data_IF_269978394501
#
_entry.id   IF_269978394501
#
_cell.length_a   1.000
_cell.length_b   1.000
_cell.length_c   1.000
_cell.angle_alpha   90.00
_cell.angle_beta   90.00
_cell.angle_gamma   90.00
#
_symmetry.space_group_name_H-M   'P 1'
#
loop_
_entity.id
_entity.type
_entity.pdbx_description
1 polymer ?
#
# COMPACT_ATOMS: atom_id res chain seq x y z
N UNK A 1 -0.37 0.98 6.69
CA UNK A 1 -1.26 1.12 5.52
C UNK A 1 -0.87 1.77 4.24
N UNK A 2 -0.90 1.44 2.94
CA UNK A 2 -0.36 1.62 1.50
C UNK A 2 -1.82 2.48 1.82
N UNK A 3 -2.20 3.66 1.28
CA UNK A 3 -3.34 4.11 0.50
C UNK A 3 -3.30 4.23 -0.86
N UNK A 4 -4.53 3.26 -1.11
CA UNK A 4 -4.84 3.28 -2.42
C UNK A 4 -5.51 4.42 -2.99
N UNK A 5 -6.27 5.43 -2.16
CA UNK A 5 -6.83 6.85 -2.83
C UNK A 5 -5.29 7.74 -2.66
N UNK A 6 -4.77 7.58 -1.92
CA UNK A 6 -3.56 8.69 -2.24
C UNK A 6 -2.73 8.57 -3.32
N UNK A 7 -2.67 7.14 -3.70
CA UNK A 7 -1.41 6.54 -4.90
C UNK A 7 -2.53 6.80 -6.37
N UNK A 8 -4.11 6.43 -6.28
CA UNK A 8 -4.88 7.22 -7.73
C UNK A 8 -5.00 8.42 -7.22
N UNK A 9 -5.32 9.50 -6.77
CA UNK A 9 -5.24 10.63 -6.37
C UNK A 9 -4.09 11.33 -6.79
N UNK A 10 -2.98 11.20 -6.59
CA UNK A 10 -1.53 11.31 -7.20
C UNK A 10 -1.72 11.26 -9.20
N UNK A 11 -2.74 10.49 -9.48
CA UNK A 11 -2.95 9.90 -11.02
C UNK A 11 -3.87 11.19 -11.55
N UNK A 12 -4.36 12.47 -10.67
CA UNK A 12 -5.60 12.96 -10.92
C UNK A 12 -5.09 13.84 -12.24
N UNK A 13 -5.72 14.26 -13.54
CA UNK A 13 -5.48 14.57 -14.61
C UNK A 13 -4.69 13.55 -15.41
N UNK A 14 -4.07 12.59 -15.45
CA UNK A 14 -3.18 11.93 -16.12
C UNK A 14 -3.95 10.52 -16.52
N UNK A 15 -3.42 9.76 -17.54
CA UNK A 15 -3.94 8.73 -18.13
C UNK A 15 -3.04 7.67 -17.32
N UNK A 16 -3.79 6.46 -16.59
CA UNK A 16 -2.65 5.29 -16.80
C UNK A 16 -3.33 4.77 -17.14
N UNK A 17 -2.04 3.54 -18.44
CA UNK A 17 -2.83 2.36 -18.86
C UNK A 17 -1.15 1.30 -18.59
N UNK A 18 -2.11 0.41 -17.71
CA UNK A 18 -0.88 -0.83 -17.12
C UNK A 18 -0.58 -1.69 -17.95
N UNK A 19 -1.71 -2.17 -19.44
CA UNK A 19 -1.60 -3.11 -20.12
C UNK A 19 -1.37 -2.77 -21.51
N UNK A 20 -1.53 -1.72 -21.76
CA UNK A 20 -1.49 -0.83 -23.20
C UNK A 20 -1.91 -1.05 -24.27
N UNK A 21 -3.19 -1.66 -23.43
CA UNK A 21 -4.57 -1.48 -24.68
C UNK A 21 -5.75 -0.72 -23.72
N UNK A 22 -6.22 -0.58 -25.33
CA UNK A 22 -7.55 0.02 -24.85
C UNK A 22 -7.00 1.78 -23.99
N UNK A 23 -5.98 2.31 -24.15
CA UNK A 23 -5.66 3.44 -23.88
C UNK A 23 -6.01 3.16 -21.98
N UNK A 24 -6.33 4.45 -21.18
CA UNK A 24 -6.41 4.47 -19.62
C UNK A 24 -8.05 3.79 -19.72
N UNK A 25 -7.89 2.91 -19.18
CA UNK A 25 -9.53 2.32 -18.25
C UNK A 25 -9.76 2.25 -16.46
N UNK A 26 -11.14 1.58 -16.72
CA UNK A 26 -11.27 2.17 -14.79
C UNK A 26 -10.14 0.66 -14.49
N UNK A 27 -10.09 -0.16 -15.10
CA UNK A 27 -9.18 -0.92 -14.05
C UNK A 27 -7.53 -1.01 -14.07
N UNK A 28 -7.10 -0.05 -14.98
CA UNK A 28 -5.89 0.50 -14.91
C UNK A 28 -5.43 1.35 -13.93
N UNK A 29 -5.99 2.06 -13.16
CA UNK A 29 -6.37 2.67 -12.11
C UNK A 29 -6.19 1.63 -10.91
N UNK A 30 -6.68 0.87 -10.94
CA UNK A 30 -6.76 0.02 -9.80
C UNK A 30 -5.20 -0.91 -9.92
N UNK A 31 -5.09 -1.41 -10.60
CA UNK A 31 -4.11 -2.15 -11.28
C UNK A 31 -2.54 -1.26 -10.46
N UNK A 32 -2.83 -0.84 -11.23
CA UNK A 32 -1.52 0.89 -11.06
C UNK A 32 -1.45 0.80 -9.32
N UNK A 33 -2.96 1.11 -8.43
CA UNK A 33 -2.70 1.40 -7.14
C UNK A 33 -2.06 0.34 -6.18
N UNK A 34 -2.96 -0.70 -6.56
CA UNK A 34 -2.70 -2.11 -6.10
C UNK A 34 -1.08 -2.82 -6.33
N UNK A 35 -0.95 -3.21 -7.60
CA UNK A 35 0.60 -3.00 -7.94
C UNK A 35 1.73 -2.55 -7.08
N UNK A 36 1.55 -0.92 -6.89
CA UNK A 36 1.98 -0.14 -6.44
C UNK A 36 2.35 -0.53 -5.09
N UNK A 37 0.93 -0.47 -4.42
CA UNK A 37 1.03 -0.96 -2.66
C UNK A 37 1.37 -1.77 -2.31
N UNK A 38 1.46 -3.39 -3.22
CA UNK A 38 1.11 -4.65 -2.69
C UNK A 38 2.12 -5.63 -3.49
N UNK A 39 2.77 -5.06 -4.83
CA UNK A 39 3.47 -5.71 -5.81
C UNK A 39 2.42 -6.69 -6.28
N UNK A 40 0.92 -6.62 -5.97
CA UNK A 40 0.50 -7.31 -6.94
C UNK A 40 -0.07 -7.14 -8.02
N UNK A 41 -0.32 -7.67 -9.48
CA UNK A 41 -0.99 -7.12 -10.53
C UNK A 41 -2.47 -8.07 -10.59
N UNK A 42 -4.03 -7.25 -10.63
CA UNK A 42 -4.60 -8.30 -10.89
C UNK A 42 -4.91 -7.84 -12.38
N UNK A 43 -5.31 -9.08 -12.21
CA UNK A 43 -5.90 -9.21 -14.07
C UNK A 43 -7.85 -8.98 -14.28
N UNK A 44 -8.36 -9.58 -15.63
CA UNK A 44 -9.73 -9.11 -15.49
C UNK A 44 -10.29 -7.94 -15.39
N UNK A 45 -11.34 -7.39 -15.93
CA UNK A 45 -12.08 -6.44 -16.18
C UNK A 45 -12.92 -6.04 -14.78
N UNK A 46 -13.66 -4.69 -14.77
CA UNK A 46 -13.82 -4.21 -13.18
C UNK A 46 -14.31 -5.22 -12.70
N UNK A 47 -15.33 -6.05 -13.19
CA UNK A 47 -16.42 -6.88 -12.44
C UNK A 47 -15.67 -8.01 -12.09
N UNK A 48 -14.17 -8.27 -12.37
CA UNK A 48 -13.38 -9.75 -12.29
C UNK A 48 -12.78 -8.78 -10.87
N UNK A 49 -12.45 -8.11 -10.20
CA UNK A 49 -11.33 -7.08 -9.60
C UNK A 49 -11.36 -8.39 -8.66
N UNK A 50 -12.83 -8.51 -7.83
CA UNK A 50 -12.84 -9.74 -6.48
C UNK A 50 -13.15 -10.79 -6.72
N UNK A 51 -12.69 -11.56 -8.04
CA UNK A 51 -12.65 -12.91 -8.92
C UNK A 51 -11.55 -13.62 -7.93
N UNK A 52 -11.54 -14.82 -7.60
CA UNK A 52 -10.96 -15.64 -6.99
C UNK A 52 -9.55 -15.33 -6.96
N UNK A 53 -9.09 -15.39 -8.23
CA UNK A 53 -7.71 -15.41 -8.48
C UNK A 53 -7.01 -14.50 -8.36
N UNK A 54 -7.61 -13.02 -8.18
CA UNK A 54 -6.94 -11.83 -7.58
C UNK A 54 -7.10 -11.71 -6.14
N UNK A 55 -8.25 -11.97 -5.63
CA UNK A 55 -8.34 -12.59 -3.97
C UNK A 55 -7.45 -13.52 -3.33
N UNK A 56 -6.62 -14.38 -4.49
CA UNK A 56 -6.08 -15.43 -4.28
C UNK A 56 -4.52 -14.87 -4.09
N UNK A 57 -4.47 -14.03 -5.42
CA UNK A 57 -3.17 -13.13 -5.40
C UNK A 57 -3.10 -12.14 -4.34
N UNK A 58 -3.57 -11.55 -4.09
CA UNK A 58 -3.60 -10.40 -2.55
C UNK A 58 -2.89 -11.33 -1.28
N UNK A 59 -4.04 -12.37 -1.29
CA UNK A 59 -3.87 -13.07 0.09
C UNK A 59 -2.13 -13.63 0.04
N UNK A 60 -1.79 -13.99 -1.19
CA UNK A 60 -0.88 -14.90 -1.70
C UNK A 60 0.26 -13.88 -0.82
N UNK A 61 -0.29 -12.54 -1.54
CA UNK A 61 1.25 -11.71 -0.90
C UNK A 61 0.94 -10.80 0.20
N UNK A 62 0.28 -11.63 1.08
CA UNK A 62 -0.25 -11.32 2.99
C UNK A 62 -1.10 -10.12 2.67
N UNK A 63 -1.88 -9.96 1.81
CA UNK A 63 -2.81 -8.43 2.03
C UNK A 63 -3.89 -9.04 2.55
N UNK A 64 -4.75 -8.32 3.44
CA UNK A 64 -6.06 -9.16 3.88
C UNK A 64 -7.24 -8.24 2.86
N UNK A 65 -8.26 -9.48 2.84
CA UNK A 65 -9.26 -8.92 2.11
C UNK A 65 -10.80 -8.72 2.24
N UNK A 66 -11.21 -8.13 2.78
CA UNK A 66 -12.89 -7.93 3.06
C UNK A 66 -13.27 -7.17 1.49
N UNK A 67 -13.97 -8.53 1.59
CA UNK A 67 -15.22 -8.49 0.80
C UNK A 67 -16.24 -7.86 1.46
N UNK A 68 -17.33 -6.32 1.11
CA UNK A 68 -18.24 -5.29 1.08
C UNK A 68 -19.47 -5.71 0.49
N UNK A 69 -20.54 -6.14 1.22
CA UNK A 69 -21.98 -6.57 0.39
C UNK A 69 -22.63 -5.77 0.26
N UNK A 70 -22.39 -4.38 1.72
CA UNK A 70 -23.70 -3.32 1.62
C UNK A 70 -22.79 -2.26 1.32
N UNK A 71 -23.19 -1.33 0.67
CA UNK A 71 -22.19 -0.24 0.22
C UNK A 71 -22.54 0.71 1.21
N UNK A 72 -23.54 0.84 2.10
CA UNK A 72 -23.40 1.61 3.83
C UNK A 72 -22.09 1.14 4.83
N UNK A 73 -21.40 0.36 3.95
CA UNK A 73 -20.23 -0.25 4.60
C UNK A 73 -18.83 -0.36 4.24
N UNK A 74 -19.23 0.66 3.04
CA UNK A 74 -18.08 1.41 2.53
C UNK A 74 -17.10 2.49 3.33
N UNK A 75 -16.14 2.24 3.26
CA UNK A 75 -15.15 3.44 3.90
C UNK A 75 -14.26 3.94 2.68
N UNK A 76 -13.30 5.21 3.14
CA UNK A 76 -12.55 5.67 1.89
C UNK A 76 -11.34 5.00 1.99
N UNK A 77 -10.81 5.02 1.26
CA UNK A 77 -9.74 3.89 0.18
C UNK A 77 -10.64 2.36 -0.09
N UNK A 78 -11.52 2.33 -0.14
CA UNK A 78 -12.00 0.84 -0.56
C UNK A 78 -12.18 0.67 -2.07
N UNK A 79 -12.18 0.10 -3.08
CA UNK A 79 -12.40 -0.35 -4.08
C UNK A 79 -13.77 -0.48 -4.19
N UNK A 80 -14.59 0.23 -4.50
CA UNK A 80 -16.41 -0.28 -5.27
C UNK A 80 -16.44 -0.66 -6.30
N UNK A 81 -16.69 -1.73 -7.05
CA UNK A 81 -17.12 -2.45 -7.68
C UNK A 81 -18.70 -2.14 -8.32
N UNK A 82 -19.02 -1.71 -9.45
CA UNK A 82 -20.59 -1.86 -10.55
C UNK A 82 -20.14 -3.11 -11.30
N UNK A 83 -21.48 -3.55 -11.55
CA UNK A 83 -21.71 -4.60 -12.37
C UNK A 83 -22.45 -4.43 -13.48
N UNK A 84 -21.81 -3.00 -14.09
CA UNK A 84 -23.14 -2.98 -15.18
C UNK A 84 -22.65 -2.64 -16.35
N UNK A 85 -23.21 -3.41 -17.83
CA UNK A 85 -22.64 -3.73 -18.60
C UNK A 85 -21.93 -5.10 -19.14
N UNK A 86 -21.40 -5.63 -19.94
CA UNK A 86 -20.48 -6.90 -19.76
C UNK A 86 -19.00 -6.60 -19.16
N UNK A 87 -18.60 -5.65 -18.81
CA UNK A 87 -17.19 -5.82 -17.77
C UNK A 87 -17.36 -4.53 -16.84
N UNK A 88 -18.16 -4.03 -15.87
CA UNK A 88 -18.12 -3.06 -15.08
C UNK A 88 -17.66 -2.04 -14.70
N UNK A 89 -17.98 -1.66 -14.20
CA UNK A 89 -16.95 -0.41 -13.69
C UNK A 89 -16.13 -0.43 -11.91
N UNK A 90 -15.06 0.29 -11.93
CA UNK A 90 -14.55 -0.30 -10.89
C UNK A 90 -14.00 1.38 -10.39
N UNK A 91 -13.53 1.88 -9.63
CA UNK A 91 -13.19 2.77 -8.93
C UNK A 91 -12.87 3.10 -6.83
N UNK A 92 -12.21 4.21 -6.85
CA UNK A 92 -11.53 4.10 -5.19
C UNK A 92 -12.58 5.16 -4.56
N UNK A 93 -12.69 4.68 -3.27
CA UNK A 93 -13.67 5.08 -2.52
C UNK A 93 -13.40 6.85 -1.87
N UNK A 94 -13.30 7.84 -2.12
CA UNK A 94 -12.63 9.26 -1.16
C UNK A 94 -13.71 9.14 -0.35
N UNK A 95 -14.90 9.23 -0.44
CA UNK A 95 -15.81 9.69 0.97
C UNK A 95 -16.88 8.97 0.23
N UNK A 96 -17.43 7.58 1.08
CA UNK A 96 -18.74 6.99 0.95
C UNK A 96 -20.32 7.35 1.05
N UNK A 97 -20.34 8.68 2.37
CA UNK A 97 -21.61 8.96 2.68
C UNK A 97 -22.35 9.65 1.21
N UNK A 98 -21.95 10.67 0.89
CA UNK A 98 -21.92 11.72 -0.42
C UNK A 98 -20.83 11.21 -1.27
N UNK A 99 -21.05 10.72 -2.11
CA UNK A 99 -20.09 9.60 -2.85
C UNK A 99 -19.33 10.40 -3.65
N UNK A 100 -18.11 10.40 -3.36
CA UNK A 100 -16.84 10.84 -4.38
C UNK A 100 -15.86 10.23 -4.19
N UNK A 101 -15.73 9.95 -5.63
CA UNK A 101 -14.89 8.65 -6.12
C UNK A 101 -13.57 9.02 -6.83
N UNK A 102 -12.40 8.19 -6.87
CA UNK A 102 -11.55 8.62 -7.78
C UNK A 102 -11.35 7.17 -8.46
N UNK A 103 -11.36 7.52 -10.16
CA UNK A 103 -11.36 6.78 -11.64
C UNK A 103 -11.08 7.13 -12.40
N UNK A 104 -11.13 6.79 -13.55
CA UNK A 104 -10.44 6.26 -14.96
C UNK A 104 -11.67 6.21 -15.47
N UNK A 105 -11.65 6.81 -16.72
CA UNK A 105 -12.76 6.17 -17.91
C UNK A 105 -14.08 6.41 -17.87
N UNK A 106 -14.59 6.89 -16.83
CA UNK A 106 -16.02 7.22 -16.28
C UNK A 106 -16.53 7.97 -17.27
N UNK A 107 -17.65 7.53 -18.20
CA UNK A 107 -18.33 8.32 -19.00
C UNK A 107 -17.35 8.75 -20.25
N UNK A 108 -16.18 8.11 -20.42
CA UNK A 108 -15.05 7.67 -21.99
C UNK A 108 -13.67 8.64 -21.37
N UNK A 109 -14.17 9.25 -19.98
CA UNK A 109 -12.57 10.28 -19.90
C UNK A 109 -11.86 9.02 -19.41
N UNK A 110 -10.61 9.07 -20.46
CA UNK A 110 -9.33 8.02 -20.37
C UNK A 110 -8.50 8.24 -19.78
N UNK A 111 -8.84 9.52 -18.59
CA UNK A 111 -8.05 10.17 -17.35
C UNK A 111 -8.30 10.02 -15.94
N UNK A 112 -7.70 9.89 -15.36
CA UNK A 112 -7.98 9.54 -13.79
C UNK A 112 -8.71 10.98 -13.23
N UNK A 113 -10.05 11.23 -12.91
CA UNK A 113 -10.82 11.90 -12.36
C UNK A 113 -11.31 11.99 -10.72
N UNK A 114 -11.60 12.68 -10.31
CA UNK A 114 -12.58 12.81 -9.25
C UNK A 114 -14.00 13.27 -9.28
N UNK A 115 -14.81 12.41 -8.90
CA UNK A 115 -15.92 12.98 -9.05
C UNK A 115 -17.44 12.76 -7.93
N UNK A 116 -17.72 13.94 -7.58
CA UNK A 116 -18.66 13.56 -6.39
C UNK A 116 -20.17 13.89 -6.40
N UNK A 117 -21.19 12.78 -6.84
CA UNK A 117 -22.40 12.65 -6.91
C UNK A 117 -22.94 12.34 -5.94
N UNK A 118 -24.66 12.65 -6.15
CA UNK A 118 -25.22 11.90 -4.38
C UNK A 118 -25.76 10.00 -5.72
N UNK A 119 -25.24 8.86 -4.53
CA UNK A 119 -25.74 7.82 -5.24
C UNK A 119 -27.00 7.37 -6.34
N UNK A 120 -27.88 8.29 -5.80
CA UNK A 120 -29.06 7.79 -6.69
C UNK A 120 -28.85 8.91 -8.64
N UNK A 121 -27.43 10.01 -8.16
CA UNK A 121 -27.78 10.92 -9.62
C UNK A 121 -26.25 9.58 -9.79
N UNK A 122 -25.89 8.85 -9.66
CA UNK A 122 -25.21 8.21 -10.31
C UNK A 122 -25.94 6.93 -11.34
N UNK A 123 -26.17 8.09 -12.09
CA UNK A 123 -27.36 7.02 -13.28
C UNK A 123 -26.60 6.00 -14.36
N UNK A 124 -27.11 4.78 -13.82
CA UNK A 124 -26.76 3.77 -14.42
C UNK A 124 -25.52 2.97 -14.09
N UNK A 125 -25.04 2.91 -13.03
CA UNK A 125 -24.26 2.18 -12.37
C UNK A 125 -24.76 1.85 -10.85
N UNK A 126 -24.90 -0.01 -11.22
CA UNK A 126 -25.68 -0.81 -9.76
C UNK A 126 -24.51 -1.28 -9.32
N UNK A 127 -24.42 -0.59 -7.92
CA UNK A 127 -23.63 -1.45 -6.96
C UNK A 127 -23.40 -2.73 -6.60
N UNK A 128 -22.37 -3.50 -6.70
CA UNK A 128 -22.25 -5.45 -6.96
C UNK A 128 -21.21 -5.35 -5.58
N UNK A 129 -20.34 -4.64 -5.29
CA UNK A 129 -19.53 -5.13 -3.93
C UNK A 129 -18.06 -3.99 -3.94
N UNK A 130 -17.78 -3.70 -2.30
CA UNK A 130 -16.68 -3.41 -2.33
C UNK A 130 -15.28 -4.42 -2.12
N UNK A 131 -14.50 -3.63 -1.98
CA UNK A 131 -13.42 -4.51 -1.76
C UNK A 131 -12.35 -3.65 -0.40
N UNK A 132 -12.35 -4.16 0.67
CA UNK A 132 -11.47 -3.33 1.26
C UNK A 132 -9.87 -3.85 1.74
N UNK A 133 -8.68 -3.55 0.98
CA UNK A 133 -7.52 -4.34 0.89
C UNK A 133 -6.62 -3.37 2.76
N UNK A 134 -6.25 -4.72 3.15
CA UNK A 134 -5.33 -3.91 4.64
C UNK A 134 -3.81 -4.46 4.36
N UNK A 135 -3.03 -4.35 5.03
CA UNK A 135 -2.01 -4.71 5.42
C UNK A 135 -2.01 -5.89 6.37
N UNK A 136 -1.46 -7.02 6.65
CA UNK A 136 -2.06 -8.12 7.70
C UNK A 136 -1.24 -7.68 9.04
N UNK A 137 -2.32 -8.12 9.64
CA UNK A 137 -2.27 -7.76 11.25
C UNK A 137 -2.73 -9.26 12.11
N UNK A 138 -2.74 -9.45 13.00
CA UNK A 138 -2.98 -10.78 13.48
C UNK A 138 -4.24 -11.13 13.73
N UNK A 139 -4.54 -12.42 14.03
CA UNK A 139 -6.14 -13.02 14.60
C UNK A 139 -6.91 -12.08 15.25
N UNK A 140 -8.13 -12.10 15.54
CA UNK A 140 -9.08 -10.79 15.73
C UNK A 140 -8.94 -12.05 17.65
N UNK A 141 -9.38 -11.25 18.40
CA UNK A 141 -9.67 -11.46 20.14
C UNK A 141 -10.50 -9.94 20.00
N UNK A 142 -11.57 -10.10 21.23
CA UNK A 142 -12.09 -8.89 21.36
C UNK A 142 -12.16 -7.88 22.21
N UNK A 143 -12.78 -6.52 21.29
CA UNK A 143 -13.22 -5.11 22.08
C UNK A 143 -12.60 -5.07 23.33
N UNK A 144 -12.42 -3.60 23.22
CA UNK A 144 -11.49 -2.65 22.81
C UNK A 144 -10.27 -2.11 23.96
N UNK A 145 -9.17 -1.61 24.45
CA UNK A 145 -8.43 -1.15 24.73
C UNK A 145 -7.21 -0.39 23.89
N UNK A 146 -6.81 1.31 24.12
CA UNK A 146 -5.95 1.80 23.37
C UNK A 146 -4.27 1.34 23.40
N UNK A 147 -4.29 1.10 21.85
CA UNK A 147 -2.88 0.39 21.70
C UNK A 147 -1.73 1.61 21.55
N UNK A 148 -0.94 1.40 22.21
CA UNK A 148 0.05 2.69 21.65
C UNK A 148 1.06 2.01 21.22
N UNK A 149 1.44 2.96 20.10
CA UNK A 149 2.39 2.94 18.73
C UNK A 149 3.98 1.91 19.28
N UNK A 150 3.95 0.98 18.48
CA UNK A 150 4.86 0.27 18.72
C UNK A 150 6.31 0.65 18.42
N UNK A 151 7.45 0.67 19.33
CA UNK A 151 8.57 1.44 18.78
C UNK A 151 9.76 0.94 17.98
N UNK A 152 10.38 2.23 16.98
CA UNK A 152 11.04 1.56 16.36
C UNK A 152 12.79 2.01 16.86
N UNK A 153 13.71 0.81 15.72
CA UNK A 153 14.53 0.66 16.68
C UNK A 153 16.07 1.20 16.01
N UNK A 154 16.59 1.84 16.35
CA UNK A 154 18.05 2.44 15.92
C UNK A 154 19.44 1.66 16.39
N UNK A 155 20.36 1.28 15.65
CA UNK A 155 21.81 0.32 16.27
C UNK A 155 22.93 1.42 15.37
N UNK A 156 23.99 1.48 16.13
CA UNK A 156 25.17 1.63 15.48
C UNK A 156 26.02 0.37 15.32
N UNK A 157 26.56 -0.18 13.77
CA UNK A 157 27.25 -1.28 13.68
C UNK A 157 28.95 -1.18 14.16
N UNK A 158 30.25 -0.58 15.06
CA UNK A 158 31.47 -0.91 14.83
C UNK A 158 32.05 -1.65 14.18
N UNK A 159 32.59 -1.45 13.14
CA UNK A 159 33.90 -2.23 12.54
C UNK A 159 35.02 -2.20 13.77
N UNK A 160 35.00 -3.66 13.94
CA UNK A 160 36.10 -4.31 14.82
C UNK A 160 37.63 -4.13 14.97
N UNK A 161 37.96 -2.99 13.78
CA UNK A 161 39.33 -2.61 13.54
C UNK A 161 38.82 -1.79 12.50
N UNK A 162 39.60 -0.06 12.88
CA UNK A 162 39.66 0.83 12.20
C UNK A 162 38.44 1.93 11.80
N UNK A 163 38.49 2.97 12.78
CA UNK A 163 37.77 3.92 12.94
C UNK A 163 36.85 4.34 12.07
N UNK A 164 34.91 4.15 12.06
CA UNK A 164 34.37 4.42 11.46
C UNK A 164 33.20 3.12 11.57
N UNK A 165 32.27 3.30 12.28
CA UNK A 165 31.06 2.81 12.07
C UNK A 165 29.79 3.31 11.10
N UNK A 166 28.94 2.45 10.87
CA UNK A 166 27.63 2.12 9.89
C UNK A 166 26.71 2.32 11.24
N UNK A 167 25.69 3.22 10.84
CA UNK A 167 24.68 3.92 11.32
C UNK A 167 23.33 2.33 10.91
N UNK A 168 22.87 1.66 11.36
CA UNK A 168 22.09 0.95 10.96
C UNK A 168 20.64 0.77 11.91
N UNK A 169 19.40 0.49 10.92
CA UNK A 169 17.94 1.11 11.58
C UNK A 169 17.56 -0.69 11.15
N UNK A 170 16.32 -0.67 12.26
CA UNK A 170 15.47 -2.40 11.97
C UNK A 170 14.20 -1.51 11.48
N UNK A 171 13.75 -2.05 10.45
CA UNK A 171 12.55 -1.08 9.69
C UNK A 171 11.61 -2.61 9.54
N UNK A 172 10.70 -2.84 9.90
CA UNK A 172 9.29 -3.62 9.55
C UNK A 172 10.13 -4.81 9.59
N UNK A 173 11.15 -5.32 10.80
CA UNK A 173 11.79 -6.95 10.83
C UNK A 173 12.67 -6.81 9.77
N UNK A 174 13.52 -5.63 9.13
CA UNK A 174 14.59 -6.03 8.37
C UNK A 174 15.75 -4.91 8.49
N UNK A 175 16.89 -5.19 8.86
CA UNK A 175 17.92 -4.50 9.10
C UNK A 175 18.22 -3.97 7.63
N UNK A 176 18.70 -2.22 8.46
CA UNK A 176 19.11 -1.66 6.97
C UNK A 176 20.03 -1.14 7.26
N UNK A 177 21.86 -1.28 6.74
CA UNK A 177 22.75 -0.74 7.11
C UNK A 177 23.77 -0.46 5.50
N UNK A 178 24.21 0.64 6.12
CA UNK A 178 24.90 1.45 5.04
C UNK A 178 24.78 1.52 3.69
N UNK A 179 24.56 2.72 3.17
CA UNK A 179 24.33 2.90 1.91
C UNK A 179 23.97 4.17 1.29
N UNK A 180 24.69 6.18 1.14
CA UNK A 180 24.58 6.39 0.45
C UNK A 180 24.19 6.48 -0.45
N UNK A 181 24.23 5.92 -1.48
CA UNK A 181 23.92 5.39 -3.05
C UNK A 181 22.76 4.55 -3.18
N UNK A 182 22.14 5.29 -4.13
CA UNK A 182 21.25 4.54 -5.25
C UNK A 182 19.55 3.73 -4.89
N UNK A 183 19.23 2.36 -5.14
CA UNK A 183 17.79 2.48 -4.98
C UNK A 183 17.02 2.93 -3.55
N UNK A 184 17.89 2.83 -2.77
CA UNK A 184 17.38 2.89 -1.46
C UNK A 184 17.51 4.75 -0.58
N UNK A 185 17.98 5.18 -1.27
CA UNK A 185 17.96 6.61 -0.70
C UNK A 185 16.81 7.20 -0.43
N UNK A 186 15.39 6.64 -0.92
CA UNK A 186 14.08 7.01 -0.49
C UNK A 186 13.92 6.16 0.58
N UNK A 187 14.47 5.35 1.30
CA UNK A 187 14.13 4.86 2.17
C UNK A 187 15.19 5.58 3.50
N UNK A 188 15.91 5.80 3.49
CA UNK A 188 17.05 6.51 4.21
C UNK A 188 16.83 7.68 4.54
N UNK A 189 15.97 8.34 3.44
CA UNK A 189 15.64 9.68 3.55
C UNK A 189 14.29 9.63 5.06
N UNK A 190 13.63 8.30 4.47
CA UNK A 190 12.16 8.18 5.46
C UNK A 190 12.70 8.52 6.76
N UNK A 191 13.80 7.48 7.03
CA UNK A 191 14.59 7.02 8.31
C UNK A 191 14.83 8.11 8.91
N UNK A 192 15.63 9.14 7.91
CA UNK A 192 15.92 10.39 8.96
C UNK A 192 14.80 11.36 9.40
N UNK A 193 13.63 11.42 8.43
CA UNK A 193 12.91 12.12 8.81
C UNK A 193 12.12 11.63 9.91
N UNK A 194 11.38 10.32 10.13
CA UNK A 194 11.08 9.92 11.34
C UNK A 194 12.11 10.36 12.72
N UNK A 195 13.49 10.09 12.24
CA UNK A 195 14.67 10.53 13.59
C UNK A 195 14.33 12.42 14.05
N UNK A 196 14.10 12.88 13.44
CA UNK A 196 14.13 14.22 13.38
C UNK A 196 12.51 14.26 14.00
N UNK A 197 11.85 13.20 13.49
CA UNK A 197 9.95 13.66 14.42
C UNK A 197 10.19 12.86 15.72
N UNK A 198 11.17 12.30 16.05
CA UNK A 198 11.56 11.59 17.69
C UNK A 198 10.92 9.97 17.64
N UNK A 199 10.38 9.78 16.44
CA UNK A 199 9.21 8.48 16.59
C UNK A 199 10.36 7.03 16.58
N UNK A 200 11.77 7.19 16.34
CA UNK A 200 12.95 6.61 16.38
C UNK A 200 13.63 6.52 17.93
N UNK A 201 13.00 5.75 18.72
CA UNK A 201 13.90 5.27 20.20
C UNK A 201 15.55 4.72 20.10
N UNK A 202 16.55 5.43 20.46
CA UNK A 202 17.87 4.49 20.59
C UNK A 202 17.64 3.75 21.11
N UNK A 203 18.29 2.14 20.79
CA UNK A 203 18.27 0.96 21.56
C UNK A 203 20.15 0.49 21.85
N UNK A 204 20.53 1.27 22.33
CA UNK A 204 21.59 1.00 22.64
C UNK A 204 23.00 1.57 21.78
N UNK A 205 23.81 2.44 22.43
CA UNK A 205 25.04 2.93 21.57
C UNK A 205 25.72 2.44 20.30
N UNK A 206 25.76 1.15 20.58
CA UNK A 206 27.30 0.49 19.85
C UNK A 206 26.68 -1.03 20.12
N UNK A 207 26.94 -1.95 18.98
CA UNK A 207 26.90 -3.39 18.79
C UNK A 207 28.31 -3.76 17.77
N UNK A 208 28.74 -5.12 18.53
CA UNK A 208 29.72 -5.66 17.73
C UNK A 208 29.54 -5.84 15.96
N UNK A 209 30.38 -6.45 15.52
CA UNK A 209 30.18 -7.12 14.56
C UNK A 209 29.16 -8.22 14.40
N UNK A 210 29.92 -9.30 15.17
CA UNK A 210 29.13 -10.34 15.18
C UNK A 210 27.88 -10.35 15.80
N UNK A 211 27.75 -9.66 16.65
CA UNK A 211 26.49 -9.15 17.11
C UNK A 211 25.62 -8.54 15.95
N UNK A 212 25.67 -8.06 15.21
CA UNK A 212 25.46 -7.74 13.87
C UNK A 212 24.74 -8.87 13.08
N UNK A 213 25.65 -9.54 12.98
CA UNK A 213 25.76 -11.07 12.21
C UNK A 213 25.17 -11.76 12.46
N UNK A 214 24.52 -12.05 14.01
CA UNK A 214 23.77 -12.88 14.71
C UNK A 214 22.42 -12.27 14.65
N UNK A 215 22.52 -10.62 14.34
CA UNK A 215 21.30 -10.08 13.88
C UNK A 215 20.66 -10.22 12.23
N UNK A 216 21.71 -10.26 11.91
CA UNK A 216 21.18 -10.23 9.79
C UNK A 216 20.65 -12.00 10.33
N UNK A 217 20.58 -12.75 10.68
CA UNK A 217 20.51 -14.53 10.84
C UNK A 217 19.56 -14.90 11.30
N UNK A 218 18.97 -13.63 12.52
CA UNK A 218 17.34 -13.50 12.87
C UNK A 218 16.20 -12.71 11.95
N UNK A 219 16.96 -11.97 11.62
CA UNK A 219 16.19 -10.46 10.62
C UNK A 219 16.48 -10.53 9.72
N UNK A 220 15.77 -10.74 8.38
CA UNK A 220 16.57 -10.55 6.95
C UNK A 220 17.64 -8.99 6.58
N UNK A 221 18.55 -9.32 6.75
CA UNK A 221 19.30 -7.97 6.72
C UNK A 221 19.57 -7.86 4.92
N UNK A 222 19.54 -6.64 4.16
CA UNK A 222 19.77 -6.61 2.87
C UNK A 222 21.36 -5.85 2.99
N UNK A 223 22.21 -6.92 3.01
CA UNK A 223 23.87 -7.20 2.08
C UNK A 223 23.66 -6.20 1.30
N UNK A 224 24.33 -5.12 1.17
CA UNK A 224 24.93 -4.55 -0.33
C UNK A 224 25.90 -5.59 -0.42
N UNK A 225 25.91 -6.79 -1.40
CA UNK A 225 27.11 -7.23 -1.33
C UNK A 225 27.38 -6.17 -3.14
N UNK A 226 28.76 -5.79 -2.95
CA UNK A 226 29.59 -5.53 -3.41
C UNK A 226 29.51 -6.01 -5.07
#
# INVERSE_FOLDING_TARGET
MADLLALASAKLGQTVDMDGMYGGQCMDLIVYAVQTAYGVHMGGNAIDTGSASNIAALQNAGVKVQRITNRGELQRGDIVVFSDGSYGHVAIVEEPTRPTLVQQNMNGRQYVTRDSFAWSEYIGLSFAYGLRLGDSTPKPDPDPQPEEEEEMIKLTVRKDNAGGGTTGYLYNGAFVVGGSTGKYNTIYQKLKMMENDGLIKPIKNEISTAEYQALCEVYPSHKNNK
#
